data_IF_348405557667
#
_entry.id   IF_348405557667
#
_cell.length_a   1.000
_cell.length_b   1.000
_cell.length_c   1.000
_cell.angle_alpha   90.00
_cell.angle_beta   90.00
_cell.angle_gamma   90.00
#
_symmetry.space_group_name_H-M   'P 1'
#
loop_
_entity.id
_entity.type
_entity.pdbx_description
1 polymer ?
#
# COMPACT_ATOMS: atom_id res chain seq x y z
N UNK A 1 -10.91 22.99 -29.96
CA UNK A 1 -10.90 23.59 -29.20
C UNK A 1 -10.25 23.20 -27.76
N UNK A 2 -9.32 23.76 -27.15
CA UNK A 2 -8.70 23.84 -25.91
C UNK A 2 -9.00 24.32 -24.90
N UNK A 3 -9.61 23.25 -24.03
CA UNK A 3 -10.42 23.64 -23.17
C UNK A 3 -9.30 23.23 -21.02
N UNK A 4 -9.28 23.91 -20.52
CA UNK A 4 -8.10 23.69 -19.36
C UNK A 4 -9.33 23.47 -18.38
N UNK A 5 -9.04 22.07 -17.78
CA UNK A 5 -9.69 21.70 -16.59
C UNK A 5 -8.86 22.09 -15.35
N UNK A 6 -9.64 22.10 -14.25
CA UNK A 6 -8.44 22.15 -12.68
C UNK A 6 -7.94 23.90 -12.83
N UNK A 7 -7.17 23.78 -11.84
CA UNK A 7 -6.80 23.23 -10.54
C UNK A 7 -8.20 22.48 -9.88
N UNK A 8 -8.81 23.67 -9.60
CA UNK A 8 -10.45 23.27 -8.94
C UNK A 8 -11.68 23.29 -9.33
N UNK A 9 -11.60 21.57 -9.56
CA UNK A 9 -12.50 20.90 -10.48
C UNK A 9 -13.62 20.00 -9.66
N UNK A 10 -14.60 19.75 -9.05
CA UNK A 10 -15.15 18.54 -8.28
C UNK A 10 -15.28 17.37 -8.66
N UNK A 11 -14.94 17.07 -9.81
CA UNK A 11 -14.11 16.08 -10.23
C UNK A 11 -13.42 15.50 -10.41
N UNK A 12 -12.17 15.96 -9.95
CA UNK A 12 -11.01 16.09 -9.55
C UNK A 12 -10.91 15.79 -8.17
N UNK A 13 -10.39 14.27 -7.73
CA UNK A 13 -10.05 13.66 -6.33
C UNK A 13 -8.75 13.77 -5.89
N UNK A 14 -8.65 15.89 -5.68
CA UNK A 14 -7.19 16.12 -5.48
C UNK A 14 -7.18 17.35 -6.46
N UNK A 15 -5.74 17.73 -6.49
CA UNK A 15 -5.21 18.79 -7.24
C UNK A 15 -4.78 18.63 -8.26
N UNK A 16 -5.34 18.38 -9.90
CA UNK A 16 -4.90 18.12 -11.13
C UNK A 16 -5.20 18.84 -11.94
N UNK A 17 -4.71 19.64 -13.09
CA UNK A 17 -4.70 20.38 -14.15
C UNK A 17 -4.98 19.46 -15.38
N UNK A 18 -5.96 19.47 -16.10
CA UNK A 18 -5.77 18.59 -17.58
C UNK A 18 -5.69 20.02 -18.77
N UNK A 19 -5.22 19.80 -19.64
CA UNK A 19 -5.42 20.76 -21.18
C UNK A 19 -5.90 19.89 -21.95
N UNK A 20 -7.28 19.71 -22.10
CA UNK A 20 -7.66 18.67 -23.25
C UNK A 20 -7.81 19.49 -24.20
N UNK A 21 -7.35 19.14 -25.72
CA UNK A 21 -7.59 19.36 -27.02
C UNK A 21 -8.86 18.26 -27.45
N UNK A 22 -10.19 19.44 -27.64
CA UNK A 22 -11.55 18.56 -28.17
C UNK A 22 -11.38 19.10 -30.05
N UNK A 23 -12.18 17.98 -30.48
CA UNK A 23 -12.89 18.38 -31.75
C UNK A 23 -14.20 18.14 -31.23
N UNK A 24 -14.89 19.21 -30.90
CA UNK A 24 -16.57 19.12 -30.56
C UNK A 24 -16.68 18.27 -29.24
N UNK A 25 -16.82 16.57 -29.30
CA UNK A 25 -17.42 16.23 -28.09
C UNK A 25 -16.12 15.15 -28.15
N UNK A 26 -15.46 14.95 -29.24
CA UNK A 26 -14.24 14.19 -29.03
C UNK A 26 -12.62 14.69 -28.07
N UNK A 27 -12.10 13.58 -27.89
CA UNK A 27 -10.80 14.15 -26.79
C UNK A 27 -9.49 13.47 -28.11
N UNK A 28 -9.31 14.36 -28.29
CA UNK A 28 -8.06 14.09 -29.59
C UNK A 28 -6.37 14.39 -28.97
N UNK A 29 -6.55 15.20 -27.47
CA UNK A 29 -4.94 15.04 -27.01
C UNK A 29 -5.54 15.54 -25.21
N UNK A 30 -4.47 15.11 -24.62
CA UNK A 30 -5.10 15.44 -22.75
C UNK A 30 -3.29 15.64 -22.87
N UNK A 31 -2.84 16.79 -22.60
CA UNK A 31 -2.05 16.88 -21.23
C UNK A 31 -2.38 17.06 -19.67
N UNK A 32 -2.08 16.36 -18.82
CA UNK A 32 -1.96 16.58 -17.79
C UNK A 32 -0.70 17.28 -17.15
N UNK A 33 -0.79 18.47 -16.46
CA UNK A 33 0.07 19.43 -15.40
C UNK A 33 -0.02 18.56 -14.44
N UNK A 34 1.46 18.00 -13.86
CA UNK A 34 1.44 17.45 -12.53
C UNK A 34 2.42 18.25 -11.38
N UNK A 35 2.38 18.08 -10.17
CA UNK A 35 2.98 18.75 -9.71
C UNK A 35 2.55 19.80 -8.50
N UNK A 36 1.17 20.27 -8.38
CA UNK A 36 0.78 21.03 -6.93
C UNK A 36 0.43 20.37 -5.94
N UNK A 37 0.67 19.15 -6.05
CA UNK A 37 1.11 18.21 -4.37
C UNK A 37 2.37 17.61 -4.23
N UNK A 38 3.69 18.63 -5.33
CA UNK A 38 4.92 17.72 -4.74
C UNK A 38 5.24 18.85 -3.57
N UNK A 39 5.91 18.02 -2.70
CA UNK A 39 6.65 18.58 -1.34
C UNK A 39 8.22 18.07 -1.00
N UNK A 40 8.36 17.73 -2.22
CA UNK A 40 9.81 17.31 -2.43
C UNK A 40 10.35 15.70 -1.38
N UNK A 41 9.75 15.01 -1.19
CA UNK A 41 9.53 14.50 0.00
C UNK A 41 10.84 13.23 0.15
N UNK A 42 11.18 12.87 -1.07
CA UNK A 42 12.69 12.28 -1.06
C UNK A 42 13.85 12.75 -0.62
N UNK A 43 13.69 14.55 -1.30
CA UNK A 43 14.67 15.39 0.13
C UNK A 43 14.35 15.70 1.22
N UNK A 44 13.72 15.22 1.51
CA UNK A 44 12.79 15.01 3.14
C UNK A 44 13.52 13.50 3.83
N UNK A 45 14.07 12.67 2.91
CA UNK A 45 14.36 11.65 3.42
C UNK A 45 15.85 11.49 3.12
N UNK A 46 16.41 12.27 2.78
CA UNK A 46 18.11 12.12 2.95
C UNK A 46 18.26 13.08 4.31
N UNK A 47 17.25 13.83 4.53
CA UNK A 47 18.02 14.20 6.24
C UNK A 47 17.32 13.88 7.59
N UNK A 48 17.14 12.52 7.31
CA UNK A 48 15.96 12.03 8.10
C UNK A 48 16.03 10.42 8.09
N UNK A 49 16.27 10.13 9.39
CA UNK A 49 16.21 8.44 9.66
C UNK A 49 14.97 7.33 9.48
N UNK A 50 15.45 6.51 8.79
CA UNK A 50 14.15 5.40 8.38
C UNK A 50 12.60 5.83 9.61
N UNK A 51 12.95 6.03 10.88
CA UNK A 51 12.11 6.09 11.67
C UNK A 51 11.31 7.60 11.96
N UNK A 52 12.33 8.78 11.39
CA UNK A 52 11.73 9.68 11.70
C UNK A 52 11.29 9.90 10.20
N UNK A 53 11.28 9.13 9.21
CA UNK A 53 10.59 9.33 7.50
C UNK A 53 9.38 8.76 7.65
N UNK A 54 9.17 7.75 8.49
CA UNK A 54 7.88 7.06 8.61
C UNK A 54 6.70 7.64 8.40
N UNK A 55 6.32 8.60 9.31
CA UNK A 55 5.61 9.72 9.03
C UNK A 55 5.37 10.29 8.06
N UNK A 56 6.20 10.46 6.99
CA UNK A 56 5.75 11.17 6.04
C UNK A 56 5.37 10.57 4.99
N UNK A 57 5.91 8.94 4.93
CA UNK A 57 5.43 8.35 3.80
C UNK A 57 3.54 7.62 4.00
N UNK A 58 3.58 7.67 5.42
CA UNK A 58 1.85 8.06 5.71
C UNK A 58 0.78 8.71 4.66
N UNK A 59 1.95 9.42 4.32
CA UNK A 59 1.01 10.97 3.38
C UNK A 59 1.36 10.81 1.89
N UNK A 60 1.92 9.81 1.82
CA UNK A 60 2.42 9.45 0.12
C UNK A 60 1.23 8.82 -0.64
N UNK A 61 0.49 8.46 0.21
CA UNK A 61 -0.81 7.99 -0.28
C UNK A 61 -1.46 7.52 1.36
N UNK A 62 -2.64 8.55 1.50
CA UNK A 62 -3.40 9.00 1.97
C UNK A 62 -4.39 7.86 2.58
N UNK A 63 -4.58 6.86 1.70
CA UNK A 63 -5.85 5.93 1.60
C UNK A 63 -5.10 4.48 2.79
N UNK A 64 -4.38 3.96 1.35
CA UNK A 64 -3.50 2.65 1.82
C UNK A 64 -1.87 2.58 2.60
N UNK A 65 -2.33 3.43 4.04
CA UNK A 65 -0.82 4.00 4.11
C UNK A 65 -0.09 2.58 5.00
N UNK A 66 -0.77 1.85 5.21
CA UNK A 66 -0.44 0.51 5.37
C UNK A 66 0.87 -0.10 4.86
N UNK A 67 0.35 0.11 3.45
CA UNK A 67 1.31 -0.60 2.52
C UNK A 67 2.34 0.43 2.70
N UNK A 68 1.94 1.72 2.38
CA UNK A 68 3.43 2.62 2.05
C UNK A 68 4.44 2.63 3.35
N UNK A 69 3.67 2.55 4.05
CA UNK A 69 5.09 2.76 5.53
C UNK A 69 5.69 0.84 5.61
N UNK A 70 4.81 -0.17 4.98
CA UNK A 70 5.16 -1.65 5.27
C UNK A 70 6.70 -1.74 4.10
N UNK A 71 6.85 -0.89 2.60
CA UNK A 71 7.38 -1.09 1.87
C UNK A 71 8.90 -0.41 2.46
N UNK A 72 8.18 0.67 3.30
CA UNK A 72 9.27 1.51 3.90
C UNK A 72 10.57 1.01 5.16
N UNK A 73 9.49 -0.26 5.57
CA UNK A 73 10.03 -0.57 6.64
C UNK A 73 10.90 -1.95 6.14
N UNK A 74 10.18 -2.84 5.26
CA UNK A 74 10.68 -4.21 4.58
C UNK A 74 11.84 -3.68 3.54
N UNK A 75 12.08 -2.70 2.81
CA UNK A 75 13.34 -2.24 2.51
C UNK A 75 14.64 -2.53 3.21
N UNK A 76 14.72 -1.43 4.53
CA UNK A 76 15.91 -1.92 5.17
C UNK A 76 15.65 -2.84 5.76
N UNK A 77 14.71 -3.32 6.35
CA UNK A 77 14.82 -4.72 7.09
C UNK A 77 16.09 -6.11 5.77
N UNK A 78 15.23 -5.87 4.99
CA UNK A 78 16.47 -6.86 3.38
C UNK A 78 17.61 -6.63 3.66
N UNK A 79 17.54 -5.00 3.47
CA UNK A 79 19.02 -4.47 3.48
C UNK A 79 20.26 -4.62 4.70
N UNK A 80 19.40 -4.92 5.86
CA UNK A 80 19.87 -5.65 6.97
C UNK A 80 19.99 -6.56 7.45
N UNK A 81 19.58 -8.01 6.22
CA UNK A 81 19.08 -9.55 6.73
C UNK A 81 18.29 -9.63 8.03
N UNK A 82 17.72 -8.49 8.39
CA UNK A 82 16.82 -8.96 9.96
C UNK A 82 15.62 -9.53 9.41
N UNK A 83 15.57 -10.81 10.22
CA UNK A 83 14.83 -11.82 10.37
C UNK A 83 13.58 -11.25 11.58
N UNK A 84 12.37 -10.95 10.27
CA UNK A 84 11.11 -10.77 11.36
C UNK A 84 10.10 -11.64 11.83
N UNK A 85 9.67 -11.48 13.38
CA UNK A 85 9.22 -12.46 13.69
C UNK A 85 7.55 -13.19 13.20
N UNK A 86 7.60 -14.26 13.11
CA UNK A 86 6.53 -14.71 12.38
C UNK A 86 5.16 -13.92 13.04
N UNK A 87 4.68 -13.92 14.06
CA UNK A 87 3.88 -13.47 14.50
C UNK A 87 3.54 -12.08 14.39
N UNK A 88 4.80 -10.74 13.73
CA UNK A 88 5.18 -9.81 13.19
C UNK A 88 4.43 -10.00 11.74
N UNK A 89 5.04 -10.37 11.42
CA UNK A 89 4.49 -10.76 9.72
C UNK A 89 3.20 -10.94 9.67
N UNK A 90 2.90 -11.80 10.37
CA UNK A 90 0.81 -11.89 10.34
C UNK A 90 0.14 -11.02 10.90
N UNK A 91 0.61 -10.22 11.35
CA UNK A 91 -0.33 -9.00 12.12
C UNK A 91 0.07 -7.88 10.98
N UNK A 92 1.06 -7.81 9.82
CA UNK A 92 1.26 -7.22 9.25
C UNK A 92 0.59 -7.55 7.87
N UNK A 93 0.50 -8.59 7.39
CA UNK A 93 -0.70 -9.41 6.66
C UNK A 93 -1.98 -8.66 7.04
N UNK A 94 -2.27 -9.06 8.35
CA UNK A 94 -3.87 -8.40 8.52
C UNK A 94 -4.19 -7.01 8.29
N UNK A 95 -3.28 -6.44 8.87
CA UNK A 95 -3.29 -4.95 8.91
C UNK A 95 -2.89 -4.59 6.97
N UNK A 96 -2.54 -4.86 6.28
CA UNK A 96 -2.20 -4.44 4.92
C UNK A 96 -3.73 -5.56 4.28
N UNK A 97 -4.23 -6.51 4.88
CA UNK A 97 -5.40 -6.95 3.85
C UNK A 97 -6.67 -5.97 4.25
N UNK A 98 -6.59 -5.64 5.71
CA UNK A 98 -7.54 -4.54 6.05
C UNK A 98 -7.54 -3.38 5.50
N UNK A 99 -6.00 -2.66 5.05
CA UNK A 99 -6.13 -1.72 4.39
C UNK A 99 -6.70 -1.70 2.59
N UNK A 100 -6.17 -2.94 2.48
CA UNK A 100 -7.20 -3.26 1.05
C UNK A 100 -8.22 -2.65 0.98
N UNK A 101 -8.94 -3.52 2.18
CA UNK A 101 -10.73 -3.92 1.82
C UNK A 101 -10.71 -1.98 2.23
N UNK A 102 -10.32 -1.79 3.12
CA UNK A 102 -10.40 0.05 3.46
C UNK A 102 -10.30 0.84 2.20
N UNK A 103 -8.56 0.98 1.28
CA UNK A 103 -8.71 1.20 -0.57
C UNK A 103 -9.35 0.96 -1.00
N UNK A 104 -9.91 -0.04 -1.06
CA UNK A 104 -11.26 -0.72 -2.22
C UNK A 104 -12.51 -0.03 -2.08
N UNK A 105 -12.85 0.24 -0.82
CA UNK A 105 -13.94 0.65 -0.73
C UNK A 105 -14.33 2.10 -0.68
N UNK A 106 -13.16 2.32 -0.04
CA UNK A 106 -13.03 4.44 -0.94
C UNK A 106 -12.92 4.29 -2.37
N UNK A 107 -12.74 3.49 -2.86
CA UNK A 107 -12.11 3.39 -4.31
C UNK A 107 -13.24 3.11 -5.48
N UNK A 108 -14.09 2.66 -4.79
CA UNK A 108 -16.08 2.61 -5.20
C UNK A 108 -16.34 4.06 -5.71
N UNK A 109 -15.81 5.07 -4.88
CA UNK A 109 -15.91 6.96 -5.41
C UNK A 109 -14.92 7.19 -6.18
N UNK A 110 -13.51 6.86 -6.02
CA UNK A 110 -12.32 7.40 -7.70
C UNK A 110 -11.73 6.18 -7.56
N UNK A 111 -12.41 5.72 -8.37
CA UNK A 111 -11.33 4.59 -9.28
C UNK A 111 -9.68 4.70 -9.37
N UNK A 112 -8.65 4.17 -9.36
CA UNK A 112 -7.39 3.51 -9.77
C UNK A 112 -6.35 3.03 -8.39
N UNK A 113 -5.66 1.94 -8.18
CA UNK A 113 -4.42 2.19 -7.57
C UNK A 113 -4.70 0.32 -6.60
N UNK A 114 -3.48 -0.41 -6.64
CA UNK A 114 -2.39 -1.08 -7.15
C UNK A 114 -1.68 -2.33 -7.18
N UNK A 115 -1.24 -2.77 -8.27
CA UNK A 115 -0.67 -4.45 -8.21
C UNK A 115 0.36 -5.16 -7.44
N UNK A 116 0.33 -5.77 -7.46
CA UNK A 116 1.11 -7.29 -6.34
C UNK A 116 2.53 -7.54 -6.64
N UNK A 117 3.36 -7.02 -5.78
CA UNK A 117 4.43 -7.33 -5.39
C UNK A 117 4.65 -8.54 -4.35
N UNK A 118 5.29 -9.38 -4.45
CA UNK A 118 5.63 -11.13 -3.33
C UNK A 118 6.36 -10.21 -2.23
N UNK A 119 5.52 -9.76 -1.11
CA UNK A 119 5.85 -9.58 0.32
C UNK A 119 5.53 -10.56 1.12
N UNK A 120 6.22 -10.60 2.75
CA UNK A 120 5.51 -11.38 3.60
C UNK A 120 5.39 -12.78 3.35
N UNK A 121 4.18 -13.35 4.29
CA UNK A 121 4.23 -14.69 4.06
C UNK A 121 2.57 -15.26 3.16
N UNK A 122 2.83 -14.08 2.37
CA UNK A 122 1.37 -14.54 1.13
C UNK A 122 1.65 -16.15 0.84
N UNK A 123 2.71 -16.54 0.45
CA UNK A 123 2.78 -18.11 -0.13
C UNK A 123 2.55 -18.90 0.85
N UNK A 124 2.18 -18.69 1.78
CA UNK A 124 1.48 -19.35 3.04
C UNK A 124 -0.23 -19.55 2.87
N UNK A 125 -0.68 -18.73 1.92
CA UNK A 125 -1.88 -18.53 2.03
C UNK A 125 -2.46 -18.58 0.72
N UNK A 126 -3.89 -19.74 0.36
CA UNK A 126 -4.41 -20.22 -0.70
C UNK A 126 -5.52 -19.22 -0.99
N UNK A 127 -4.78 -18.37 -2.04
CA UNK A 127 -5.68 -17.21 -3.15
C UNK A 127 -5.55 -17.20 -4.15
N UNK A 128 -6.26 -16.56 -5.42
CA UNK A 128 -5.91 -16.56 -6.58
C UNK A 128 -6.07 -15.45 -6.79
N UNK A 129 -5.59 -15.28 -8.35
CA UNK A 129 -5.42 -13.78 -8.70
C UNK A 129 -6.74 -13.48 -9.42
N UNK A 130 -7.71 -12.67 -9.15
CA UNK A 130 -8.60 -12.77 -10.62
C UNK A 130 -8.39 -11.41 -11.68
N UNK A 131 -8.75 -11.98 -12.45
CA UNK A 131 -8.67 -11.75 -14.09
C UNK A 131 -9.98 -11.84 -14.75
N UNK A 132 -9.47 -10.55 -15.99
CA UNK A 132 -10.79 -10.30 -17.03
C UNK A 132 -9.97 -10.57 -18.43
N UNK A 133 -10.70 -10.58 -19.42
CA UNK A 133 -10.12 -10.68 -20.55
C UNK A 133 -10.67 -9.18 -21.82
N UNK A 134 -11.73 -8.56 -20.88
CA UNK A 134 -12.47 -7.68 -21.90
C UNK A 134 -11.31 -6.24 -21.72
N UNK A 135 -10.58 -5.96 -21.15
CA UNK A 135 -9.83 -4.66 -20.82
C UNK A 135 -10.39 -3.11 -20.17
N UNK A 136 -11.63 -3.41 -20.56
CA UNK A 136 -12.32 -2.32 -19.87
C UNK A 136 -12.74 -1.90 -18.96
N UNK A 137 -13.17 -0.69 -18.16
CA UNK A 137 -13.77 -0.04 -17.04
C UNK A 137 -14.86 -1.05 -15.95
N UNK A 138 -15.47 -2.14 -16.83
CA UNK A 138 -16.02 -2.74 -16.01
C UNK A 138 -15.62 -4.06 -15.86
N UNK A 139 -14.57 -4.84 -16.95
CA UNK A 139 -13.35 -5.57 -16.56
C UNK A 139 -12.85 -5.37 -15.04
N UNK A 140 -12.37 -4.43 -15.44
CA UNK A 140 -11.53 -3.32 -14.26
C UNK A 140 -11.97 -3.57 -12.65
N UNK A 141 -13.67 -3.11 -12.92
CA UNK A 141 -14.21 -3.53 -11.75
C UNK A 141 -14.50 -4.55 -11.30
N UNK A 142 -14.80 -5.83 -12.18
CA UNK A 142 -15.31 -7.18 -11.86
C UNK A 142 -14.16 -7.42 -11.20
N UNK A 143 -13.01 -7.38 -11.36
CA UNK A 143 -11.57 -8.14 -10.96
C UNK A 143 -11.24 -7.81 -9.67
N UNK A 144 -11.73 -6.34 -8.93
CA UNK A 144 -11.77 -5.62 -7.94
C UNK A 144 -12.35 -6.34 -7.17
N UNK A 145 -13.94 -6.66 -7.58
CA UNK A 145 -14.69 -7.27 -6.60
C UNK A 145 -14.27 -8.67 -6.48
N UNK A 146 -13.67 -9.44 -7.30
CA UNK A 146 -12.89 -10.52 -7.31
C UNK A 146 -12.28 -10.21 -5.86
N UNK A 147 -11.09 -9.08 -5.72
CA UNK A 147 -9.95 -9.25 -5.03
C UNK A 147 -10.32 -8.70 -3.54
N UNK A 148 -10.89 -8.25 -3.84
CA UNK A 148 -11.88 -8.24 -2.15
C UNK A 148 -12.48 -9.49 -1.75
N UNK A 149 -13.30 -10.17 -2.54
CA UNK A 149 -13.61 -11.70 -2.06
C UNK A 149 -12.09 -12.25 -1.37
N UNK A 150 -11.19 -12.50 -2.21
CA UNK A 150 -10.06 -13.15 -1.55
C UNK A 150 -9.32 -12.66 -0.97
N UNK A 151 -9.37 -10.92 -0.62
CA UNK A 151 -9.09 -10.57 0.86
C UNK A 151 -10.07 -11.24 2.11
N UNK A 152 -10.88 -11.35 2.04
CA UNK A 152 -11.74 -11.59 2.80
C UNK A 152 -11.20 -13.30 3.13
N UNK A 153 -11.17 -14.15 1.83
CA UNK A 153 -10.22 -15.82 2.07
C UNK A 153 -9.40 -15.20 3.06
N UNK A 154 -8.69 -14.39 2.43
CA UNK A 154 -6.64 -14.84 3.36
C UNK A 154 -7.33 -14.27 4.58
N UNK A 155 -8.13 -13.20 4.97
CA UNK A 155 -8.30 -12.72 6.43
C UNK A 155 -8.50 -13.55 7.14
N UNK A 156 -9.34 -14.43 6.78
CA UNK A 156 -10.03 -15.48 7.74
C UNK A 156 -8.92 -16.52 7.59
N UNK A 157 -7.63 -17.09 6.67
CA UNK A 157 -7.18 -17.44 6.67
C UNK A 157 -6.15 -17.68 7.78
N UNK A 158 -5.48 -16.45 8.02
CA UNK A 158 -4.62 -15.33 8.86
C UNK A 158 -5.29 -15.45 10.34
N UNK A 159 -6.41 -15.31 10.77
CA UNK A 159 -7.03 -15.42 11.65
C UNK A 159 -7.26 -17.02 12.42
N UNK A 160 -7.45 -17.94 11.73
CA UNK A 160 -7.32 -19.28 12.09
C UNK A 160 -6.00 -19.58 12.49
N UNK A 161 -4.78 -19.52 11.48
CA UNK A 161 -3.51 -19.74 11.72
C UNK A 161 -2.35 -18.58 12.40
N UNK A 162 -2.98 -17.67 12.81
CA UNK A 162 -2.17 -16.38 13.59
C UNK A 162 -1.34 -17.29 14.94
N UNK A 163 -0.06 -17.67 14.79
CA UNK A 163 0.88 -17.89 15.88
C UNK A 163 0.90 -16.80 16.93
N UNK A 164 1.00 -17.78 18.07
CA UNK A 164 1.65 -17.02 19.50
C UNK A 164 3.14 -16.91 19.23
N UNK A 165 3.74 -15.63 20.10
CA UNK A 165 4.87 -15.55 20.26
C UNK A 165 5.24 -13.84 19.84
N UNK A 166 6.41 -13.12 19.67
CA UNK A 166 6.74 -11.79 20.21
C UNK A 166 5.85 -10.74 18.55
N UNK A 167 5.40 -9.56 18.95
CA UNK A 167 4.61 -9.36 17.90
C UNK A 167 6.03 -7.66 17.29
N UNK A 168 6.54 -7.61 18.02
CA UNK A 168 8.18 -6.74 17.99
C UNK A 168 9.13 -7.37 17.62
N UNK A 169 9.96 -7.30 16.78
CA UNK A 169 11.39 -7.88 16.30
C UNK A 169 12.14 -7.04 17.76
N UNK A 170 12.43 -7.73 18.48
CA UNK A 170 13.11 -7.38 19.62
C UNK A 170 14.90 -6.86 19.40
N UNK A 171 15.10 -7.61 18.42
CA UNK A 171 16.80 -6.78 17.51
C UNK A 171 16.81 -5.54 17.53
N UNK A 172 15.80 -4.46 17.18
CA UNK A 172 15.80 -3.09 17.34
C UNK A 172 16.03 -2.32 18.55
N UNK A 173 15.58 -3.30 19.85
CA UNK A 173 15.50 -3.14 21.17
C UNK A 173 17.80 -2.87 21.85
N UNK A 174 18.13 -3.81 21.07
CA UNK A 174 19.49 -4.69 21.40
C UNK A 174 21.02 -3.11 20.62
N UNK A 175 20.18 -2.78 20.51
CA UNK A 175 21.24 -1.39 20.63
C UNK A 175 21.63 -0.82 21.95
N UNK A 176 20.74 -0.99 23.20
CA UNK A 176 20.66 -0.49 24.47
C UNK A 176 20.96 -1.67 25.83
N UNK A 177 20.66 -2.89 25.47
CA UNK A 177 20.64 -3.75 26.45
C UNK A 177 21.37 -5.24 26.49
N UNK A 178 22.12 -6.03 27.10
CA UNK A 178 22.64 -7.43 27.17
C UNK A 178 22.19 -7.96 26.34
N UNK A 179 22.67 -9.61 25.97
CA UNK A 179 23.06 -9.91 24.38
C UNK A 179 21.48 -11.12 24.87
N UNK A 180 21.27 -11.81 25.98
CA UNK A 180 20.50 -12.75 26.32
C UNK A 180 19.66 -12.38 27.31
N UNK A 181 17.80 -11.94 27.24
CA UNK A 181 17.24 -12.36 27.94
C UNK A 181 16.43 -13.72 28.27
N UNK A 182 16.44 -13.71 29.36
CA UNK A 182 16.03 -14.97 29.98
C UNK A 182 14.75 -16.03 29.03
N UNK A 183 13.91 -15.20 28.26
CA UNK A 183 12.29 -15.37 28.06
C UNK A 183 12.63 -16.38 26.65
N UNK A 184 13.73 -16.51 26.49
CA UNK A 184 13.50 -17.41 24.65
C UNK A 184 13.90 -18.70 24.92
N UNK A 185 12.68 -19.08 25.32
CA UNK A 185 12.96 -20.58 26.12
C UNK A 185 11.08 -21.45 25.63
N UNK A 186 10.86 -21.76 24.19
CA UNK A 186 9.54 -22.21 23.81
C UNK A 186 9.74 -23.33 23.02
N UNK A 187 9.99 -24.43 23.26
CA UNK A 187 9.85 -25.61 22.57
C UNK A 187 8.26 -25.34 21.83
#
# INVERSE_FOLDING_TARGET
MIVNMGPQHPSMHGVLRLIVTLDGEDVIDCEPILGYLHRGMEKIGENRTIIQYLPYVTRWDYLATMFTEAITVNGPEQLGNIQVPKRASYIRVILLELSRIASHLLWLGPFMADIVDHYESYDEFDWEVPWQKEGDSLARYLVRIGEMTESIKIIQQALERIPGGPYENLETRHFDRERDPEWDDDR
#
